data_IF_106686188350
#
_entry.id   IF_106686188350
#
_cell.length_a   1.000
_cell.length_b   1.000
_cell.length_c   1.000
_cell.angle_alpha   90.00
_cell.angle_beta   90.00
_cell.angle_gamma   90.00
#
_symmetry.space_group_name_H-M   'P 1'
#
loop_
_entity.id
_entity.type
_entity.pdbx_description
1 polymer ?
#
# COMPACT_ATOMS: atom_id res chain seq x y z
N UNK A 1 -6.67 14.76 -38.86
CA UNK A 1 -6.20 14.66 -37.51
C UNK A 1 -5.88 13.29 -36.88
N UNK A 2 -4.96 12.85 -37.61
CA UNK A 2 -4.47 11.70 -36.65
C UNK A 2 -3.33 11.73 -36.07
N UNK A 3 -2.67 12.82 -36.41
CA UNK A 3 -1.17 12.81 -36.02
C UNK A 3 -1.14 12.90 -34.49
N UNK A 4 -2.12 13.48 -33.79
CA UNK A 4 -2.18 13.85 -32.09
C UNK A 4 -2.48 12.96 -31.65
N UNK A 5 -3.58 12.09 -32.13
CA UNK A 5 -3.46 10.45 -31.44
C UNK A 5 -2.24 9.57 -31.57
N UNK A 6 -1.49 9.54 -32.94
CA UNK A 6 -0.08 9.19 -32.66
C UNK A 6 0.69 9.39 -31.98
N UNK A 7 0.88 10.85 -31.40
CA UNK A 7 1.76 11.50 -30.16
C UNK A 7 0.92 11.53 -28.79
N UNK A 8 -0.13 11.06 -28.60
CA UNK A 8 -0.71 11.02 -27.37
C UNK A 8 -0.54 9.16 -26.60
N UNK A 9 -0.66 8.48 -27.87
CA UNK A 9 -0.45 6.60 -27.31
C UNK A 9 1.54 6.76 -27.49
N UNK A 10 1.98 7.72 -28.59
CA UNK A 10 3.72 7.78 -27.96
C UNK A 10 4.24 8.17 -26.10
N UNK A 11 3.55 9.01 -26.25
CA UNK A 11 3.67 10.06 -24.43
C UNK A 11 3.31 8.47 -23.78
N UNK A 12 1.76 8.18 -23.74
CA UNK A 12 1.01 7.55 -23.27
C UNK A 12 2.04 5.96 -23.12
N UNK A 13 3.02 5.84 -23.97
CA UNK A 13 3.66 4.44 -24.00
C UNK A 13 5.48 4.93 -23.08
N UNK A 14 5.70 6.35 -23.47
CA UNK A 14 7.09 7.15 -22.78
C UNK A 14 6.56 7.62 -21.37
N UNK A 15 5.39 8.14 -21.35
CA UNK A 15 4.77 8.08 -19.60
C UNK A 15 4.37 7.18 -18.85
N UNK A 16 3.93 6.15 -19.46
CA UNK A 16 3.67 4.80 -18.67
C UNK A 16 5.35 4.29 -18.21
N UNK A 17 5.89 4.75 -17.87
CA UNK A 17 7.51 4.29 -16.87
C UNK A 17 6.86 2.95 -16.65
N UNK A 18 7.70 2.36 -17.26
CA UNK A 18 8.22 0.69 -16.67
C UNK A 18 7.53 0.79 -15.22
N UNK A 19 6.91 -0.11 -14.44
CA UNK A 19 5.94 -0.39 -13.42
C UNK A 19 7.69 -1.53 -12.50
N UNK A 20 8.67 -0.99 -12.92
CA UNK A 20 10.44 -1.16 -12.23
C UNK A 20 10.26 -1.05 -10.79
N UNK A 21 8.95 -0.13 -10.22
CA UNK A 21 9.50 0.45 -9.20
C UNK A 21 9.47 -0.37 -8.18
N UNK A 22 10.43 -0.69 -7.48
CA UNK A 22 10.34 -1.39 -6.75
C UNK A 22 9.87 -0.80 -5.32
N UNK A 23 9.12 -1.80 -4.76
CA UNK A 23 8.09 -1.10 -3.56
C UNK A 23 8.69 -0.53 -2.42
N UNK A 24 7.99 0.62 -1.91
CA UNK A 24 8.55 1.05 -0.96
C UNK A 24 8.69 0.44 -0.31
N UNK A 25 9.80 0.74 0.52
CA UNK A 25 10.20 -0.31 2.17
C UNK A 25 9.03 -0.16 3.29
N UNK A 26 8.95 1.47 3.35
CA UNK A 26 8.17 1.81 4.40
C UNK A 26 6.59 1.33 3.87
N UNK A 27 6.00 1.43 2.99
CA UNK A 27 4.66 0.54 2.53
C UNK A 27 4.75 -0.46 3.19
N UNK A 28 5.47 -1.47 2.28
CA UNK A 28 5.57 -2.89 2.77
C UNK A 28 5.67 -2.87 4.41
N UNK A 29 6.27 -2.87 5.20
CA UNK A 29 6.56 -2.55 6.79
C UNK A 29 5.13 -2.23 7.09
N UNK A 30 4.47 -1.21 6.52
CA UNK A 30 3.26 -0.47 6.90
C UNK A 30 1.70 -1.54 6.76
N UNK A 31 1.96 -1.75 5.96
CA UNK A 31 0.92 -3.10 5.12
C UNK A 31 1.19 -4.41 6.49
N UNK A 32 2.06 -4.54 6.46
CA UNK A 32 2.61 -6.08 7.66
C UNK A 32 2.54 -5.45 9.35
N UNK A 33 2.57 -4.22 9.39
CA UNK A 33 2.47 -3.67 10.74
C UNK A 33 0.43 -3.34 10.84
N UNK A 34 -0.02 -2.89 10.09
CA UNK A 34 -1.48 -3.27 9.83
C UNK A 34 -2.22 -4.15 9.87
N UNK A 35 -1.65 -5.10 9.58
CA UNK A 35 -2.34 -6.72 9.41
C UNK A 35 -2.05 -7.36 10.76
N UNK A 36 -0.81 -7.08 11.20
CA UNK A 36 -0.42 -8.12 11.81
C UNK A 36 -0.13 -7.78 13.60
N UNK A 37 0.16 -6.13 14.19
CA UNK A 37 0.19 -5.83 14.93
C UNK A 37 -0.97 -5.48 15.83
N UNK A 38 -0.41 -5.35 17.01
CA UNK A 38 -1.43 -4.73 17.84
C UNK A 38 -1.70 -3.20 17.54
N UNK A 39 -3.19 -3.17 18.01
CA UNK A 39 -4.06 -1.27 17.80
C UNK A 39 -2.63 -0.37 18.03
N UNK A 40 -2.21 -0.46 19.58
CA UNK A 40 -2.01 0.58 20.09
C UNK A 40 -0.17 1.24 19.48
N UNK A 41 0.36 -0.81 19.30
CA UNK A 41 1.95 -0.45 18.65
C UNK A 41 1.97 -0.19 17.26
N UNK A 42 1.07 -0.05 16.33
CA UNK A 42 0.73 0.02 15.02
C UNK A 42 0.45 1.82 15.13
N UNK A 43 -0.96 2.30 15.95
CA UNK A 43 -0.82 3.72 15.98
C UNK A 43 0.64 4.86 16.49
N UNK A 44 1.86 4.11 16.61
CA UNK A 44 2.78 4.79 17.40
C UNK A 44 3.90 5.09 16.14
N UNK A 45 3.41 3.25 15.29
CA UNK A 45 4.39 3.50 13.95
C UNK A 45 4.30 4.36 12.89
N UNK A 46 2.88 4.62 13.22
CA UNK A 46 2.21 6.41 11.73
C UNK A 46 2.89 7.55 12.11
N UNK A 47 2.99 8.03 13.44
CA UNK A 47 3.92 9.53 13.90
C UNK A 47 5.17 9.49 12.79
N UNK A 48 5.78 8.21 12.69
CA UNK A 48 7.01 8.52 11.42
C UNK A 48 6.42 9.41 10.37
N UNK A 49 4.82 9.63 10.12
CA UNK A 49 4.78 10.43 8.58
C UNK A 49 4.43 11.27 8.97
N UNK A 50 4.39 12.14 10.13
CA UNK A 50 3.91 12.96 10.91
C UNK A 50 2.77 13.70 9.79
N UNK A 51 1.65 12.65 9.62
CA UNK A 51 0.04 12.98 9.23
C UNK A 51 -0.81 13.89 10.11
N UNK A 52 -1.64 14.41 9.60
CA UNK A 52 -2.49 15.08 9.77
C UNK A 52 -3.62 14.13 10.80
N UNK A 53 -3.85 14.46 12.19
CA UNK A 53 -4.54 13.94 13.07
C UNK A 53 -5.91 12.66 11.94
N UNK A 54 -6.73 13.25 11.53
CA UNK A 54 -7.79 13.19 10.66
C UNK A 54 -7.26 11.88 9.78
N UNK A 55 -6.09 11.74 8.92
CA UNK A 55 -5.42 11.16 8.56
C UNK A 55 -5.40 9.53 9.13
N UNK A 56 -4.63 9.72 10.79
CA UNK A 56 -4.51 9.18 11.52
C UNK A 56 -5.43 7.92 11.90
N UNK A 57 -7.08 8.94 11.76
CA UNK A 57 -8.21 8.49 12.90
C UNK A 57 -8.57 7.53 11.97
N UNK A 58 -8.68 7.96 10.50
CA UNK A 58 -9.56 7.27 9.49
C UNK A 58 -8.43 5.93 9.39
N UNK A 59 -7.20 5.55 9.10
CA UNK A 59 -6.34 4.34 9.08
C UNK A 59 -6.43 3.89 10.27
N UNK A 60 -7.13 4.07 11.35
CA UNK A 60 -7.36 3.29 12.85
C UNK A 60 -8.59 2.82 12.86
N UNK A 61 -9.67 3.32 12.29
CA UNK A 61 -10.86 3.32 11.98
C UNK A 61 -10.36 1.83 11.09
N UNK A 62 -9.96 1.92 10.19
CA UNK A 62 -9.96 0.88 8.84
C UNK A 62 -9.04 -0.08 9.58
N UNK A 63 -8.55 -0.02 10.48
CA UNK A 63 -7.69 -1.40 11.14
C UNK A 63 -8.51 -1.82 12.39
N UNK A 64 -9.31 -0.96 12.62
CA UNK A 64 -10.48 -1.69 14.04
C UNK A 64 -11.13 -2.93 13.47
N UNK A 65 -11.77 -2.60 12.21
CA UNK A 65 -12.40 -3.73 11.31
C UNK A 65 -11.47 -4.74 10.60
N UNK A 66 -10.28 -4.31 10.61
CA UNK A 66 -9.63 -5.66 10.21
C UNK A 66 -8.96 -6.73 11.37
N UNK A 67 -9.26 -6.01 12.11
CA UNK A 67 -8.40 -6.89 13.44
C UNK A 67 -9.83 -7.41 14.22
N UNK A 68 -10.86 -7.40 13.67
CA UNK A 68 -12.13 -7.98 13.49
C UNK A 68 -12.10 -9.74 12.91
N UNK A 69 -11.25 -9.64 12.04
CA UNK A 69 -10.78 -10.41 11.45
C UNK A 69 -10.11 -11.55 11.85
N UNK A 70 -9.92 -13.25 11.74
CA UNK A 70 -9.26 -14.22 12.76
C UNK A 70 -7.67 -13.92 11.99
N UNK A 71 -6.67 -14.07 12.68
CA UNK A 71 -5.59 -14.41 13.25
C UNK A 71 -5.19 -14.57 11.81
N UNK A 72 -5.69 -16.11 11.50
CA UNK A 72 -5.12 -16.32 10.46
C UNK A 72 -5.54 -16.15 9.05
N UNK A 73 -7.13 -15.16 8.58
CA UNK A 73 -6.95 -14.61 7.61
C UNK A 73 -5.98 -13.54 7.36
N UNK A 74 -5.55 -12.65 8.47
CA UNK A 74 -4.77 -11.61 8.08
C UNK A 74 -3.64 -11.87 7.78
N UNK A 75 -3.13 -13.27 8.49
CA UNK A 75 -1.59 -13.71 7.43
C UNK A 75 -2.01 -14.65 6.64
N UNK A 76 -3.36 -14.89 5.94
CA UNK A 76 -3.43 -15.56 4.39
C UNK A 76 -3.29 -14.27 3.59
N UNK A 77 -3.74 -12.89 3.56
CA UNK A 77 -3.73 -12.06 3.22
C UNK A 77 -2.21 -10.94 3.38
N UNK A 78 -1.64 -11.20 4.03
CA UNK A 78 -0.20 -10.70 4.60
C UNK A 78 0.65 -11.60 3.59
N UNK A 79 0.70 -12.75 3.29
CA UNK A 79 1.13 -13.48 2.31
C UNK A 79 1.08 -13.64 0.69
N UNK A 80 -0.58 -13.12 0.69
CA UNK A 80 -0.83 -12.62 -0.72
C UNK A 80 -0.50 -11.58 -1.25
N UNK A 81 -0.24 -10.59 -0.38
CA UNK A 81 0.72 -9.10 -0.44
C UNK A 81 2.43 -9.69 -0.59
N UNK A 82 2.69 -9.96 0.02
CA UNK A 82 4.30 -10.75 -0.39
C UNK A 82 4.17 -11.41 -1.87
N UNK A 83 3.68 -12.04 -1.90
CA UNK A 83 3.87 -12.79 -3.07
C UNK A 83 3.66 -11.52 -4.30
N UNK A 84 2.44 -11.12 -4.23
CA UNK A 84 2.38 -9.83 -4.94
C UNK A 84 3.97 -8.77 -5.14
N UNK A 85 4.22 -8.24 -4.23
CA UNK A 85 5.35 -7.53 -4.23
C UNK A 85 6.62 -8.44 -4.54
N UNK A 86 6.56 -9.51 -4.58
CA UNK A 86 7.60 -10.37 -5.10
C UNK A 86 7.65 -10.52 -6.67
N UNK A 87 6.81 -9.83 -7.42
CA UNK A 87 6.05 -10.50 -8.70
C UNK A 87 6.41 -9.03 -9.36
N UNK A 88 6.81 -7.73 -8.48
CA UNK A 88 7.07 -6.59 -8.72
C UNK A 88 8.33 -6.02 -9.24
N UNK A 89 9.01 -6.97 -8.31
CA UNK A 89 10.49 -7.21 -8.61
C UNK A 89 11.38 -7.60 -9.24
#
# INVERSE_FOLDING_TARGET
MKLFLSVLLITLALYCYEANAITCPDLATDMTGFLLQEKNMYEKTLEKYNAPPEFIEAKMQVKACTDEMSLMSRMLIEKALGKILLKCL
#
